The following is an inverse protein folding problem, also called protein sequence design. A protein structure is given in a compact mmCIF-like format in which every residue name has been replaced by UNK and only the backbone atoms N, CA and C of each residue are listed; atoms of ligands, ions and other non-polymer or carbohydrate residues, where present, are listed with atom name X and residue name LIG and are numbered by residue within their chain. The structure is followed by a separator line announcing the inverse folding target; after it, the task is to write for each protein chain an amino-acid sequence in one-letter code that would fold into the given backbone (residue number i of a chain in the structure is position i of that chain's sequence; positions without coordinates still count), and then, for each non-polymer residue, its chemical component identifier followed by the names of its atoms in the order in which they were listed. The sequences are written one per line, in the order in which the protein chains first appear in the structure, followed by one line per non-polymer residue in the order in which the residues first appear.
data_IF_957972766596
#
_entry.id   IF_957972766596
#
_cell.length_a   1.000
_cell.length_b   1.000
_cell.length_c   1.000
_cell.angle_alpha   90.00
_cell.angle_beta   90.00
_cell.angle_gamma   90.00
#
_symmetry.space_group_name_H-M   'P 1'
#
loop_
_entity.id
_entity.type
_entity.pdbx_description
1 polymer ?
#
# COMPACT_ATOMS: atom_id res chain seq x y z
N UNK A 1 -22.05 -26.92 -3.87
CA UNK A 1 -20.96 -25.51 -4.29
C UNK A 1 -20.42 -25.06 -2.75
N UNK A 2 -19.41 -24.67 -2.24
CA UNK A 2 -18.99 -24.58 -1.30
C UNK A 2 -19.32 -22.61 -0.90
N UNK A 3 -20.44 -22.62 0.15
CA UNK A 3 -20.66 -21.49 0.77
C UNK A 3 -19.23 -19.75 1.42
N UNK A 4 -18.01 -20.94 0.76
CA UNK A 4 -17.07 -20.22 1.30
C UNK A 4 -16.76 -19.02 0.25
N UNK A 5 -16.86 -17.79 0.74
CA UNK A 5 -16.28 -16.88 -0.29
C UNK A 5 -15.00 -16.65 -0.89
N UNK A 6 -14.54 -16.26 -1.96
CA UNK A 6 -13.26 -15.93 -2.51
C UNK A 6 -12.38 -14.77 -1.58
N UNK A 7 -11.32 -14.72 -1.83
CA UNK A 7 -10.44 -13.96 -0.79
C UNK A 7 -9.45 -12.97 -1.56
N UNK A 8 -9.46 -11.88 -1.53
CA UNK A 8 -8.46 -10.84 -1.86
C UNK A 8 -7.62 -10.55 -0.71
N UNK A 9 -6.68 -10.54 -0.88
CA UNK A 9 -5.54 -10.21 0.16
C UNK A 9 -4.89 -8.63 -0.28
N UNK A 10 -5.07 -7.70 0.31
CA UNK A 10 -4.43 -6.42 0.27
C UNK A 10 -3.45 -6.44 2.09
N UNK A 11 -2.42 -6.68 1.85
CA UNK A 11 -1.83 -6.12 2.65
C UNK A 11 -0.41 -6.13 3.06
N UNK A 12 0.54 -6.13 4.49
CA UNK A 12 1.90 -6.00 4.36
C UNK A 12 2.87 -7.16 4.43
N UNK A 13 3.55 -7.20 5.32
CA UNK A 13 4.48 -8.06 5.17
C UNK A 13 4.56 -9.47 5.94
N UNK A 14 3.65 -9.45 6.53
CA UNK A 14 2.98 -10.28 7.75
C UNK A 14 2.01 -11.53 6.80
N UNK A 15 1.63 -11.15 5.61
CA UNK A 15 0.29 -11.57 4.91
C UNK A 15 1.83 -11.96 3.30
N UNK A 16 2.90 -11.99 3.08
CA UNK A 16 3.92 -12.54 2.40
C UNK A 16 4.39 -13.35 2.92
N UNK A 17 4.81 -13.66 4.17
CA UNK A 17 5.80 -14.83 5.01
C UNK A 17 5.01 -16.20 4.78
N UNK A 18 6.46 -16.54 3.85
CA UNK A 18 5.82 -18.36 4.13
C UNK A 18 5.80 -18.62 5.40
N UNK A 19 4.88 -19.87 5.72
CA UNK A 19 3.91 -20.55 6.52
C UNK A 19 3.13 -19.20 7.09
N UNK A 20 3.30 -17.98 6.83
CA UNK A 20 2.39 -16.82 7.55
C UNK A 20 0.93 -17.06 7.73
N UNK A 21 0.17 -16.15 7.91
CA UNK A 21 -1.29 -16.50 8.24
C UNK A 21 -1.88 -16.18 7.11
N UNK A 22 -1.61 -15.71 5.80
CA UNK A 22 -2.12 -15.84 4.62
C UNK A 22 -2.42 -17.14 3.81
N UNK A 23 -0.43 -17.70 4.04
CA UNK A 23 -0.14 -19.15 3.49
C UNK A 23 -1.36 -19.96 4.28
N UNK A 24 -1.08 -20.01 5.33
CA UNK A 24 -2.27 -20.96 6.33
C UNK A 24 -3.91 -21.12 5.90
N UNK A 25 -4.17 -19.58 5.55
CA UNK A 25 -5.20 -19.17 5.10
C UNK A 25 -5.87 -20.06 4.00
N UNK A 26 -4.54 -19.93 2.98
CA UNK A 26 -4.82 -21.02 1.55
C UNK A 26 -4.78 -22.33 1.68
N UNK A 27 -3.99 -22.70 2.70
CA UNK A 27 -3.95 -24.33 3.40
C UNK A 27 -5.61 -24.87 4.13
N UNK A 28 -6.31 -23.67 4.23
CA UNK A 28 -7.51 -23.80 4.84
C UNK A 28 -8.59 -23.73 4.03
N UNK A 29 -8.73 -23.16 3.17
CA UNK A 29 -9.50 -22.55 1.79
C UNK A 29 -9.76 -23.85 0.96
N UNK A 30 -10.84 -24.27 0.79
CA UNK A 30 -11.75 -25.49 0.39
C UNK A 30 -10.82 -25.53 -0.88
N UNK A 31 -10.98 -24.10 -1.66
CA UNK A 31 -10.59 -24.08 -3.11
C UNK A 31 -9.19 -22.78 -3.16
N UNK A 32 -8.08 -23.03 -3.07
CA UNK A 32 -7.04 -22.31 -2.18
C UNK A 32 -6.56 -20.77 -3.71
N UNK A 33 -7.03 -21.90 -4.81
CA UNK A 33 -6.71 -20.56 -5.77
C UNK A 33 -7.81 -19.92 -5.87
N UNK A 34 -9.04 -19.63 -5.10
CA UNK A 34 -9.89 -17.97 -4.52
C UNK A 34 -9.10 -17.39 -4.16
N UNK A 35 -8.32 -17.88 -3.09
CA UNK A 35 -7.13 -17.02 -2.20
C UNK A 35 -5.98 -15.74 -2.94
N UNK A 36 -6.47 -15.16 -3.68
CA UNK A 36 -5.50 -14.08 -4.37
C UNK A 36 -4.83 -12.96 -3.44
N UNK A 37 -3.59 -12.98 -3.10
CA UNK A 37 -2.88 -12.52 -2.59
C UNK A 37 -2.08 -11.31 -3.05
N UNK A 38 -2.80 -10.12 -2.78
CA UNK A 38 -2.10 -9.08 -3.57
C UNK A 38 -1.28 -8.09 -2.71
N UNK A 39 -1.19 -8.56 -1.60
CA UNK A 39 -0.11 -7.94 -0.94
C UNK A 39 1.20 -7.44 -1.11
N UNK A 40 1.58 -6.26 -0.30
CA UNK A 40 4.00 -5.77 -1.02
C UNK A 40 3.91 -5.26 0.64
N UNK A 41 4.73 -5.91 1.21
CA UNK A 41 5.36 -5.20 2.54
C UNK A 41 6.19 -4.20 2.17
N UNK A 42 6.43 -3.33 3.23
CA UNK A 42 6.47 -2.15 4.01
C UNK A 42 5.42 -1.26 2.99
N UNK A 43 4.29 -1.22 2.64
CA UNK A 43 3.49 -0.34 1.85
C UNK A 43 2.53 0.18 2.34
N UNK A 44 1.46 1.10 2.15
CA UNK A 44 0.32 1.44 2.37
C UNK A 44 -0.78 1.12 2.04
N UNK A 45 -2.10 1.57 2.25
CA UNK A 45 -3.49 1.18 1.78
C UNK A 45 -3.42 1.99 0.06
N UNK A 46 -2.62 3.24 -0.23
CA UNK A 46 -2.11 3.54 -1.63
C UNK A 46 -1.71 2.54 -2.65
N UNK A 47 -0.69 1.55 -2.18
CA UNK A 47 -0.48 0.43 -2.77
C UNK A 47 -1.52 -0.93 -2.98
N UNK A 48 -2.46 -1.48 -1.83
CA UNK A 48 -3.22 -1.91 -1.99
C UNK A 48 -4.10 -1.40 -3.37
N UNK A 49 -4.27 0.00 -3.27
CA UNK A 49 -5.20 0.17 -4.45
C UNK A 49 -4.74 0.11 -5.78
N UNK A 50 -3.41 0.52 -5.93
CA UNK A 50 -2.69 0.52 -6.93
C UNK A 50 -3.13 -1.25 -7.73
N UNK A 51 -2.36 -1.99 -6.96
CA UNK A 51 -2.81 -3.40 -6.76
C UNK A 51 -4.33 -3.85 -7.48
N UNK A 52 -5.22 -3.62 -6.29
CA UNK A 52 -6.24 -4.05 -6.68
C UNK A 52 -7.10 -3.51 -8.13
N UNK A 53 -6.83 -2.13 -8.36
CA UNK A 53 -7.20 -1.76 -9.77
C UNK A 53 -6.48 -2.06 -11.11
N UNK A 54 -5.03 -2.60 -10.83
CA UNK A 54 -4.45 -3.20 -11.69
C UNK A 54 -4.74 -4.62 -12.13
N UNK A 55 -5.05 -5.00 -11.24
CA UNK A 55 -5.74 -6.63 -11.56
C UNK A 55 -6.88 -6.80 -12.22
N UNK A 56 -6.39 -7.81 -13.34
CA UNK A 56 -6.96 -8.20 -14.29
C UNK A 56 -7.97 -9.19 -13.55
N UNK A 57 -7.47 -10.41 -12.42
CA UNK A 57 -8.02 -11.36 -12.83
C UNK A 57 -8.20 -11.91 -11.13
N UNK A 58 -9.63 -10.94 -11.04
CA UNK A 58 -9.99 -11.19 -9.25
C UNK A 58 -10.96 -11.83 -9.48
N UNK A 59 -11.40 -13.63 -8.59
CA UNK A 59 -12.34 -14.31 -8.37
C UNK A 59 -13.30 -13.43 -8.43
N UNK A 60 -14.38 -13.70 -8.76
CA UNK A 60 -15.83 -13.12 -8.76
C UNK A 60 -16.53 -12.85 -7.08
N UNK A 61 -17.11 -11.79 -7.24
CA UNK A 61 -18.22 -11.17 -6.09
C UNK A 61 -16.69 -11.31 -4.57
N UNK A 62 -15.49 -10.83 -4.57
CA UNK A 62 -14.25 -11.20 -3.29
C UNK A 62 -14.94 -10.56 -2.51
N UNK A 63 -14.08 -11.11 -1.37
CA UNK A 63 -14.09 -10.24 -0.01
C UNK A 63 -12.81 -9.98 0.17
N UNK A 64 -13.10 -8.64 0.28
CA UNK A 64 -11.84 -8.01 0.42
C UNK A 64 -11.00 -7.94 1.48
N UNK A 65 -9.89 -8.39 2.11
CA UNK A 65 -9.27 -8.27 3.14
C UNK A 65 -8.32 -7.25 3.15
N UNK A 66 -8.46 -6.51 4.08
CA UNK A 66 -7.36 -5.06 4.30
C UNK A 66 -6.52 -5.24 5.22
N UNK A 67 -5.45 -5.23 5.21
CA UNK A 67 -4.38 -5.32 6.08
C UNK A 67 -2.97 -4.80 6.00
N UNK A 68 -3.71 -3.03 6.58
CA UNK A 68 -2.19 -1.95 6.54
C UNK A 68 -2.47 -1.24 7.77
N UNK A 69 -2.86 -2.06 8.04
CA UNK A 69 -2.80 -1.04 9.66
C UNK A 69 -1.91 -0.90 10.37
N UNK A 70 -0.84 -2.10 10.59
CA UNK A 70 0.43 -2.42 10.92
C UNK A 70 1.80 -0.60 9.94
N UNK A 71 1.33 -1.53 8.98
CA UNK A 71 2.33 -0.60 8.35
C UNK A 71 2.15 1.36 8.26
N UNK A 72 0.39 1.46 7.85
CA UNK A 72 0.30 2.77 8.16
C UNK A 72 0.37 3.40 9.47
N UNK A 73 0.39 2.46 10.58
CA UNK A 73 1.04 3.20 12.04
C UNK A 73 2.53 2.94 11.85
N UNK A 74 3.37 2.71 11.30
CA UNK A 74 4.70 2.91 11.36
C UNK A 74 4.83 4.09 10.37
N UNK A 75 4.58 4.14 8.98
CA UNK A 75 3.94 5.38 8.51
C UNK A 75 3.46 6.14 8.77
N UNK A 76 3.17 6.63 9.96
CA UNK A 76 2.68 7.68 10.84
C UNK A 76 3.87 8.34 11.65
N UNK A 77 4.65 7.11 12.45
CA UNK A 77 5.50 7.31 12.98
C UNK A 77 6.32 8.10 12.70
N UNK A 78 6.92 8.02 11.57
CA UNK A 78 7.43 8.65 10.67
C UNK A 78 7.13 10.01 9.53
N UNK A 79 6.14 10.52 10.26
CA UNK A 79 5.72 11.88 10.05
C UNK A 79 4.53 11.94 8.86
N UNK A 80 4.41 11.09 8.08
CA UNK A 80 3.31 10.52 7.36
C UNK A 80 1.93 11.43 7.95
N UNK A 81 1.02 11.99 7.40
CA UNK A 81 -0.40 12.44 8.51
C UNK A 81 -0.99 11.75 7.92
N UNK A 82 -1.51 10.97 9.30
CA UNK A 82 -2.54 10.28 9.68
C UNK A 82 -3.83 10.93 8.42
N UNK A 83 -4.03 11.73 8.15
CA UNK A 83 -5.49 12.03 7.57
C UNK A 83 -5.25 11.85 5.68
N UNK A 84 -3.90 11.95 5.16
CA UNK A 84 -3.57 11.39 4.23
C UNK A 84 -3.56 10.02 4.02
N UNK A 85 -2.87 9.27 5.13
CA UNK A 85 -3.08 7.28 5.28
C UNK A 85 -4.53 7.14 5.14
N UNK A 86 -5.77 7.51 6.12
CA UNK A 86 -6.83 7.52 6.25
C UNK A 86 -7.69 7.95 5.15
N UNK A 87 -7.23 8.86 4.01
CA UNK A 87 -7.97 9.44 2.76
C UNK A 87 -7.80 8.08 1.55
N UNK A 88 -6.20 7.78 1.62
CA UNK A 88 -6.21 6.23 0.94
C UNK A 88 -7.30 5.26 1.28
N UNK A 89 -7.41 4.82 2.40
CA UNK A 89 -8.26 4.12 3.12
C UNK A 89 -9.87 4.20 2.88
N UNK A 90 -10.48 5.69 2.76
CA UNK A 90 -11.67 6.13 2.44
C UNK A 90 -12.33 5.54 0.86
N UNK A 91 -10.77 6.25 0.26
CA UNK A 91 -11.33 5.54 -1.22
C UNK A 91 -10.91 4.52 -1.14
N UNK A 92 -10.37 3.39 -0.95
CA UNK A 92 -11.03 1.81 -1.03
C UNK A 92 -11.63 1.52 -0.83
N UNK A 93 -12.37 2.11 0.27
CA UNK A 93 -14.06 1.70 1.16
C UNK A 93 -14.78 2.39 -0.25
N UNK A 94 -14.76 3.14 -0.29
CA UNK A 94 -15.72 3.78 -1.87
C UNK A 94 -15.32 2.81 -2.68
N UNK A 95 -14.32 2.54 -3.49
CA UNK A 95 -14.17 1.14 -4.62
C UNK A 95 -14.80 0.36 -4.11
N UNK A 96 -14.94 -0.47 -2.88
CA UNK A 96 -15.37 -1.77 -2.70
C UNK A 96 -16.77 -1.41 -2.17
N UNK A 97 -17.46 -0.24 -1.95
CA UNK A 97 -19.04 -0.10 -2.07
C UNK A 97 -19.39 0.20 -3.35
N UNK A 98 -19.04 0.46 -4.34
CA UNK A 98 -19.15 0.94 -5.82
C UNK A 98 -19.16 -0.26 -6.32
N UNK A 99 -17.74 -1.37 -6.19
CA UNK A 99 -17.99 -2.63 -7.17
C UNK A 99 -19.35 -3.99 -6.13
N UNK A 100 -19.42 -3.60 -5.07
CA UNK A 100 -20.50 -4.67 -4.22
C UNK A 100 -19.35 -5.93 -3.78
N UNK A 101 -17.83 -5.24 -3.25
CA UNK A 101 -17.26 -5.84 -2.61
C UNK A 101 -17.38 -5.85 -0.95
N UNK A 102 -17.69 -7.11 -0.48
CA UNK A 102 -17.51 -6.55 1.28
C UNK A 102 -15.84 -6.53 1.54
N UNK A 103 -15.44 -5.85 2.37
CA UNK A 103 -14.51 -5.73 3.14
C UNK A 103 -14.15 -6.56 4.80
N UNK A 104 -13.33 -7.15 5.24
CA UNK A 104 -13.08 -7.46 6.58
C UNK A 104 -11.56 -6.96 6.97
N UNK A 105 -11.46 -5.69 7.29
CA UNK A 105 -10.38 -5.27 8.25
C UNK A 105 -9.72 -6.42 8.95
N UNK A 106 -8.34 -6.53 8.81
CA UNK A 106 -7.47 -6.97 9.64
C UNK A 106 -6.23 -6.76 10.15
N UNK A 107 -6.39 -6.34 11.58
CA UNK A 107 -5.62 -4.98 12.31
C UNK A 107 -4.40 -6.24 12.84
N UNK A 108 -3.48 -6.00 12.08
CA UNK A 108 -2.05 -6.44 13.09
C UNK A 108 -1.43 -5.49 13.88
N UNK A 109 -0.63 -5.77 14.59
CA UNK A 109 0.30 -4.89 15.33
C UNK A 109 1.41 -5.34 15.22
N UNK A 110 2.61 -4.34 15.00
CA UNK A 110 4.31 -4.42 15.90
C UNK A 110 3.97 -4.82 17.24
N UNK A 111 5.43 -5.67 17.54
CA UNK A 111 5.62 -5.85 18.87
C UNK A 111 5.98 -5.15 20.14
N UNK A 112 6.11 -3.77 19.87
CA UNK A 112 6.12 -3.12 20.65
C UNK A 112 4.72 -2.25 20.55
N UNK A 113 3.88 -2.15 20.21
CA UNK A 113 2.44 -1.68 20.06
C UNK A 113 1.73 -2.80 20.58
N UNK A 114 2.15 -3.78 20.62
CA UNK A 114 0.88 -5.34 21.09
C UNK A 114 1.47 -5.58 22.89
N UNK A 115 2.51 -4.73 23.04
CA UNK A 115 3.01 -4.45 24.44
C UNK A 115 2.64 -3.61 24.94
N UNK A 116 1.91 -2.33 24.26
CA UNK A 116 1.79 -1.12 24.68
C UNK A 116 2.81 -0.34 25.48
N UNK A 117 3.71 -0.65 24.48
CA UNK A 117 5.48 -0.14 24.50
C UNK A 117 5.28 1.32 23.81
N UNK A 118 4.77 1.51 22.71
CA UNK A 118 4.11 2.69 21.53
C UNK A 118 3.03 2.53 21.51
N UNK A 119 2.30 3.79 21.56
CA UNK A 119 1.03 4.42 21.01
C UNK A 119 1.25 5.04 19.90
N UNK A 120 0.21 4.53 19.14
CA UNK A 120 -0.11 5.40 17.69
C UNK A 120 -1.39 6.48 17.53
N UNK A 121 -1.48 7.53 17.06
CA UNK A 121 -2.86 8.36 17.08
C UNK A 121 -3.24 8.05 16.10
N UNK A 122 -2.63 6.98 15.05
CA UNK A 122 -3.46 6.91 13.98
C UNK A 122 -4.54 5.37 14.00
N UNK A 123 -4.35 4.89 15.39
CA UNK A 123 -5.38 3.54 15.79
C UNK A 123 -6.90 4.08 16.36
N UNK A 124 -6.61 5.68 17.22
CA UNK A 124 -7.83 5.69 17.53
C UNK A 124 -8.91 6.13 16.14
N UNK A 125 -7.83 6.97 15.22
CA UNK A 125 -8.68 7.77 14.18
C UNK A 125 -9.41 6.62 13.06
N UNK A 126 -8.28 5.54 13.05
CA UNK A 126 -8.51 4.51 12.30
C UNK A 126 -9.92 3.47 12.95
N UNK A 127 -10.19 2.72 14.35
CA UNK A 127 -11.39 2.59 14.69
C UNK A 127 -12.50 3.43 14.42
N UNK A 128 -12.04 5.06 14.82
CA UNK A 128 -13.31 6.06 14.24
C UNK A 128 -13.72 5.47 12.81
N UNK A 129 -13.27 5.53 11.76
CA UNK A 129 -13.43 5.09 10.60
C UNK A 129 -13.75 4.38 10.28
N UNK A 130 -12.98 2.84 10.67
CA UNK A 130 -13.71 1.60 10.49
C UNK A 130 -15.43 1.89 11.21
N UNK A 131 -15.80 2.17 12.38
CA UNK A 131 -16.70 2.62 13.02
C UNK A 131 -18.06 3.14 11.82
N UNK A 132 -17.19 4.55 11.38
CA UNK A 132 -17.90 5.08 10.57
C UNK A 132 -18.70 4.24 9.16
N UNK A 133 -17.99 3.16 8.91
CA UNK A 133 -18.35 2.21 7.30
C UNK A 133 -18.73 1.09 7.80
N UNK A 134 -18.91 0.76 9.22
CA UNK A 134 -20.03 -0.43 9.61
C UNK A 134 -18.84 -1.49 9.65
N UNK A 135 -17.84 -1.59 9.86
CA UNK A 135 -16.83 -2.63 9.37
C UNK A 135 -16.59 -3.11 10.82
N UNK A 136 -16.47 -4.47 10.43
CA UNK A 136 -15.83 -5.06 12.12
C UNK A 136 -14.53 -5.77 11.93
N UNK A 137 -13.93 -5.09 12.71
CA UNK A 137 -11.80 -5.70 12.33
C UNK A 137 -12.01 -7.21 12.56
N UNK A 138 -11.20 -8.10 12.28
CA UNK A 138 -10.27 -9.15 13.22
C UNK A 138 -9.17 -7.93 14.17
N UNK A 139 -9.30 -8.63 15.58
CA UNK A 139 -8.06 -7.77 15.99
C UNK A 139 -6.91 -9.16 16.56
N UNK A 140 -5.97 -8.80 15.99
CA UNK A 140 -4.96 -9.87 16.06
C UNK A 140 -4.32 -9.86 17.65
N UNK A 141 -4.01 -8.50 18.03
CA UNK A 141 -3.92 -8.35 19.56
C UNK A 141 -4.69 -8.67 20.73
N UNK A 142 -5.99 -8.34 20.14
CA UNK A 142 -7.20 -8.88 21.07
C UNK A 142 -7.63 -10.56 21.33
N UNK A 143 -6.86 -10.93 19.78
CA UNK A 143 -7.37 -12.31 20.05
C UNK A 143 -5.86 -13.15 20.42
N UNK A 144 -4.71 -12.62 20.78
CA UNK A 144 -3.38 -12.92 21.03
C UNK A 144 -4.11 -12.77 22.64
N UNK A 145 -4.09 -11.60 23.24
CA UNK A 145 -4.51 -11.96 24.53
C UNK A 145 -5.86 -13.07 24.85
N UNK A 146 -7.00 -13.04 24.46
CA UNK A 146 -8.12 -14.22 24.51
C UNK A 146 -7.39 -15.49 24.14
N UNK A 147 -6.70 -15.58 23.30
CA UNK A 147 -6.41 -17.26 23.09
C UNK A 147 -5.02 -17.90 23.12
N UNK A 148 -4.16 -17.07 23.08
CA UNK A 148 -2.87 -17.06 23.03
C UNK A 148 -1.90 -16.80 24.01
N UNK A 149 -2.30 -15.69 25.09
CA UNK A 149 -2.07 -15.51 26.11
C UNK A 149 -0.90 -16.24 26.64
N UNK A 150 -0.84 -17.28 26.53
CA UNK A 150 0.32 -18.21 27.37
C UNK A 150 1.72 -17.77 25.80
N UNK A 151 1.94 -17.67 25.30
CA UNK A 151 2.50 -16.69 23.67
C UNK A 151 3.03 -15.63 25.10
N UNK A 152 4.31 -15.68 24.89
CA UNK A 152 5.23 -14.42 25.41
C UNK A 152 5.20 -13.67 24.42
N UNK A 153 5.51 -12.20 24.54
CA UNK A 153 5.68 -11.22 22.82
C UNK A 153 7.35 -11.78 21.91
N UNK A 154 8.47 -11.98 22.38
CA UNK A 154 9.37 -12.63 22.01
C UNK A 154 8.95 -13.92 21.08
N UNK A 155 8.13 -14.69 21.85
CA UNK A 155 7.45 -16.09 21.55
C UNK A 155 6.65 -16.10 19.94
N UNK A 156 6.07 -14.85 20.26
CA UNK A 156 4.46 -14.56 19.22
C UNK A 156 5.44 -14.06 17.83
N UNK A 157 6.34 -12.90 18.04
CA UNK A 157 7.13 -12.35 17.08
C UNK A 157 8.55 -12.79 16.85
N UNK A 158 8.61 -12.82 15.67
CA UNK A 158 9.83 -13.08 15.23
C UNK A 158 11.02 -11.83 15.44
N UNK A 159 10.69 -10.87 15.06
CA UNK A 159 10.93 -9.68 14.96
C UNK A 159 10.38 -8.30 15.37
N UNK A 160 10.86 -6.93 15.25
CA UNK A 160 9.20 -5.82 15.82
C UNK A 160 8.06 -5.79 15.01
N UNK A 161 8.23 -5.82 13.53
CA UNK A 161 7.17 -5.79 12.51
C UNK A 161 6.51 -6.89 12.49
N UNK A 162 7.43 -8.90 12.81
CA UNK A 162 6.86 -9.97 12.18
C UNK A 162 6.44 -10.90 13.12
N UNK A 163 5.42 -11.38 12.84
CA UNK A 163 4.73 -12.57 13.70
C UNK A 163 5.67 -13.55 13.49
N UNK A 164 6.27 -14.64 14.36
CA UNK A 164 6.72 -15.80 14.47
C UNK A 164 5.85 -17.01 13.93
N UNK A 165 6.39 -17.67 12.72
CA UNK A 165 5.35 -18.46 12.03
C UNK A 165 5.79 -19.81 12.40
N UNK A 166 6.59 -20.12 13.46
CA UNK A 166 6.73 -21.42 13.82
C UNK A 166 5.80 -21.92 15.24
N UNK A 167 5.11 -20.75 15.55
CA UNK A 167 4.04 -20.94 16.15
C UNK A 167 2.58 -21.40 15.83
N UNK A 168 1.72 -21.85 16.72
CA UNK A 168 -0.02 -22.19 16.19
C UNK A 168 -0.78 -20.61 15.89
N UNK A 169 -0.06 -19.69 16.28
CA UNK A 169 -0.99 -18.56 16.24
C UNK A 169 -1.10 -17.93 14.47
N UNK A 170 -0.38 -17.91 13.06
CA UNK A 170 -0.71 -17.51 12.28
C UNK A 170 -2.02 -18.89 11.78
N UNK A 171 -1.81 -19.61 12.03
CA UNK A 171 -2.61 -20.76 11.66
C UNK A 171 -4.19 -20.39 12.58
N UNK A 172 -4.03 -20.22 13.81
CA UNK A 172 -5.19 -19.62 14.14
C UNK A 172 -6.22 -18.57 13.80
N UNK A 173 -5.25 -17.72 13.75
CA UNK A 173 -5.57 -16.20 12.86
C UNK A 173 -6.15 -16.68 11.48
N UNK A 174 -5.58 -17.27 10.72
CA UNK A 174 -6.20 -17.43 9.46
C UNK A 174 -7.67 -18.00 9.54
N UNK A 175 -7.73 -19.25 10.84
CA UNK A 175 -8.94 -19.57 11.27
C UNK A 175 -9.98 -18.60 11.27
N UNK A 176 -9.39 -17.93 12.50
CA UNK A 176 -10.23 -16.67 12.64
C UNK A 176 -10.94 -15.69 11.53
N UNK A 177 -9.85 -15.28 10.47
CA UNK A 177 -10.50 -14.82 9.25
C UNK A 177 -11.00 -14.82 8.21
N UNK A 178 -10.95 -16.70 7.94
CA UNK A 178 -11.88 -17.38 7.52
C UNK A 178 -13.16 -17.51 7.82
N UNK A 179 -13.56 -17.88 8.78
CA UNK A 179 -14.59 -18.11 10.09
C UNK A 179 -15.47 -16.62 9.74
N UNK A 180 -15.01 -14.98 9.73
CA UNK A 180 -15.30 -14.06 10.12
C UNK A 180 -16.04 -13.38 8.48
N UNK A 181 -15.19 -14.01 7.41
CA UNK A 181 -15.19 -13.50 6.36
C UNK A 181 -16.39 -13.70 5.55
N UNK A 182 -17.02 -14.50 5.85
CA UNK A 182 -18.61 -14.83 5.60
C UNK A 182 -19.54 -14.11 6.20
N UNK A 183 -19.02 -13.43 7.35
CA UNK A 183 -19.70 -12.17 7.77
C UNK A 183 -19.36 -10.66 7.77
N UNK A 184 -18.18 -10.50 6.66
CA UNK A 184 -17.84 -9.01 5.90
C UNK A 184 -19.37 -8.59 5.31
N UNK A 185 -19.02 -7.17 5.15
CA UNK A 185 -20.08 -6.48 4.77
C UNK A 185 -19.62 -5.24 3.46
N UNK A 186 -20.47 -5.19 2.29
CA UNK A 186 -20.00 -4.14 1.86
C UNK A 186 -19.69 -2.30 3.00
N UNK A 187 -19.09 -1.90 2.67
CA UNK A 187 -18.41 -0.32 3.21
C UNK A 187 -20.04 0.46 2.75
N UNK A 188 -20.49 0.92 4.25
CA UNK A 188 -21.27 2.42 3.91
C UNK A 188 -20.90 3.06 4.67
N UNK A 189 -20.57 3.96 4.30
CA UNK A 189 -20.60 5.45 5.08
C UNK A 189 -22.21 6.03 5.43
N UNK A 190 -21.95 5.84 6.85
CA UNK A 190 -22.93 6.21 8.13
C UNK A 190 -23.14 7.91 7.43
N UNK A 191 -21.97 8.92 7.30
CA UNK A 191 -21.60 10.32 7.37
C UNK A 191 -21.67 10.12 6.00
N UNK A 192 -22.73 10.28 5.04
CA UNK A 192 -22.23 11.01 3.66
C UNK A 192 -22.00 12.21 4.08
N UNK A 193 -21.04 13.13 3.70
CA UNK A 193 -20.48 14.03 3.65
C UNK A 193 -19.67 14.52 2.40
N UNK A 194 -18.72 15.93 2.42
CA UNK A 194 -17.91 16.11 1.55
C UNK A 194 -17.05 14.77 1.32
N UNK A 195 -16.49 14.53 0.27
CA UNK A 195 -15.41 13.75 -0.23
C UNK A 195 -15.20 13.44 -1.64
N UNK A 196 -16.20 12.42 -1.90
CA UNK A 196 -15.70 11.11 -2.98
C UNK A 196 -17.35 11.17 -4.13
N UNK A 197 -18.16 11.26 -3.86
CA UNK A 197 -19.42 11.80 -4.82
C UNK A 197 -18.85 12.09 -5.61
N UNK A 198 -19.22 11.81 -6.71
CA UNK A 198 -18.75 12.45 -8.29
C UNK A 198 -17.54 12.62 -8.86
N UNK A 199 -16.70 11.65 -8.28
CA UNK A 199 -15.42 11.76 -8.26
C UNK A 199 -15.27 9.99 -8.54
N UNK A 200 -14.25 10.07 -9.37
CA UNK A 200 -13.25 8.56 -9.59
C UNK A 200 -12.08 8.25 -9.30
N UNK A 201 -11.63 7.30 -8.95
CA UNK A 201 -9.92 6.91 -8.78
C UNK A 201 -9.58 6.00 -9.90
N UNK A 202 -8.09 6.41 -10.52
CA UNK A 202 -7.82 6.16 -11.88
C UNK A 202 -6.29 6.11 -11.56
N UNK A 203 -5.58 5.25 -12.27
CA UNK A 203 -4.25 5.05 -12.43
C UNK A 203 -3.57 5.15 -13.82
N UNK A 204 -2.92 6.50 -13.80
CA UNK A 204 -2.73 7.33 -15.29
C UNK A 204 -0.99 6.38 -15.14
N UNK A 205 -0.73 6.32 -16.41
CA UNK A 205 0.54 6.01 -16.91
C UNK A 205 1.14 7.16 -18.09
N UNK A 206 2.45 7.55 -18.43
CA UNK A 206 3.42 7.92 -19.17
C UNK A 206 2.36 7.07 -20.56
N UNK A 207 2.02 7.82 -21.76
CA UNK A 207 1.64 7.61 -22.99
C UNK A 207 2.93 6.99 -23.63
N UNK A 208 4.25 7.22 -23.35
CA UNK A 208 5.46 7.06 -24.26
C UNK A 208 5.78 5.76 -24.76
N UNK A 209 6.32 5.78 -25.90
CA UNK A 209 6.86 4.53 -26.38
C UNK A 209 7.96 3.83 -25.79
N UNK A 210 8.73 4.12 -25.30
CA UNK A 210 9.79 3.52 -24.65
C UNK A 210 9.70 3.16 -23.11
N UNK A 211 8.15 2.23 -22.96
CA UNK A 211 8.04 1.42 -21.83
C UNK A 211 8.52 0.38 -21.89
N UNK A 212 8.86 -0.61 -20.48
CA UNK A 212 9.52 -1.35 -20.43
C UNK A 212 9.24 -2.61 -19.87
N UNK A 213 8.93 -3.67 -20.54
CA UNK A 213 7.98 -4.98 -19.34
C UNK A 213 8.73 -4.79 -18.27
N UNK A 214 8.50 -5.03 -16.40
CA UNK A 214 8.87 -5.60 -15.75
C UNK A 214 7.97 -6.66 -15.11
N UNK A 215 8.47 -7.69 -14.65
CA UNK A 215 7.78 -9.14 -14.02
C UNK A 215 8.55 -9.57 -13.08
N UNK A 216 7.73 -9.97 -11.98
CA UNK A 216 8.40 -10.86 -10.99
C UNK A 216 7.34 -10.97 -10.42
N UNK A 217 7.94 -12.20 -9.24
CA UNK A 217 6.35 -13.33 -8.70
C UNK A 217 5.67 -12.42 -8.54
N UNK A 218 5.49 -11.39 -7.79
CA UNK A 218 4.71 -10.70 -7.54
C UNK A 218 3.70 -9.41 -8.25
N UNK A 219 4.24 -8.64 -9.80
CA UNK A 219 3.35 -8.16 -9.99
C UNK A 219 4.12 -8.26 -11.64
N UNK A 220 3.49 -8.06 -12.72
CA UNK A 220 4.04 -7.72 -13.89
C UNK A 220 2.89 -6.33 -14.60
N UNK A 221 4.20 -5.79 -14.83
CA UNK A 221 3.57 -3.78 -15.64
C UNK A 221 4.51 -3.60 -16.38
N UNK A 222 3.70 -2.41 -16.77
CA UNK A 222 5.45 -1.71 -17.79
C UNK A 222 5.75 -0.39 -16.58
N UNK A 223 7.41 -0.67 -17.11
CA UNK A 223 7.82 0.38 -16.51
C UNK A 223 8.09 1.78 -17.59
N UNK A 224 8.33 3.02 -17.10
CA UNK A 224 8.47 4.28 -17.57
C UNK A 224 9.90 4.87 -17.24
N UNK A 225 10.86 4.77 -17.20
CA UNK A 225 12.02 5.31 -16.87
C UNK A 225 12.15 6.36 -16.45
N UNK A 226 12.89 6.79 -15.90
CA UNK A 226 12.91 8.22 -15.47
C UNK A 226 14.59 8.70 -15.58
N UNK A 227 15.04 8.52 -17.32
CA UNK A 227 15.70 9.31 -17.69
C UNK A 227 15.42 10.88 -18.05
N UNK A 228 14.66 10.72 -18.58
CA UNK A 228 14.10 11.78 -19.01
C UNK A 228 12.59 12.28 -18.42
N UNK A 229 12.15 13.69 -18.45
CA UNK A 229 10.83 14.09 -18.52
C UNK A 229 10.11 13.59 -18.86
N UNK A 230 8.71 13.08 -18.40
CA UNK A 230 7.60 12.09 -18.62
C UNK A 230 6.73 12.85 -18.38
N UNK A 231 5.52 12.58 -19.37
CA UNK A 231 4.32 13.91 -19.36
C UNK A 231 2.64 12.85 -19.28
N UNK A 232 2.10 13.26 -18.52
CA UNK A 232 1.00 12.85 -18.82
C UNK A 232 -0.34 13.54 -18.59
N UNK A 233 -1.23 13.15 -19.66
CA UNK A 233 -2.53 13.81 -20.03
C UNK A 233 -3.36 13.57 -18.56
N UNK A 234 -3.75 14.47 -17.77
CA UNK A 234 -4.71 13.94 -16.08
C UNK A 234 -5.17 15.36 -16.09
N UNK A 235 -6.66 15.48 -15.50
CA UNK A 235 -7.76 16.78 -15.20
C UNK A 235 -8.36 16.27 -13.72
N UNK A 236 -7.70 16.64 -12.47
CA UNK A 236 -7.96 15.96 -10.96
C UNK A 236 -6.90 16.60 -10.83
N UNK A 237 -6.97 15.24 -9.28
CA UNK A 237 -5.87 15.72 -8.07
C UNK A 237 -4.96 14.45 -8.26
N UNK A 238 -3.70 14.82 -8.30
CA UNK A 238 -2.57 14.24 -7.75
C UNK A 238 -2.46 13.75 -6.49
N UNK A 239 -2.33 11.77 -6.28
CA UNK A 239 -2.43 11.95 -4.64
C UNK A 239 -1.43 11.05 -4.71
N UNK A 240 -0.31 9.69 -5.48
CA UNK A 240 0.31 8.98 -4.81
C UNK A 240 1.18 8.73 -6.36
N UNK A 241 2.39 8.25 -6.63
CA UNK A 241 3.51 7.73 -7.44
C UNK A 241 3.63 6.28 -7.28
N UNK A 242 3.56 5.35 -8.11
CA UNK A 242 4.03 4.07 -7.88
C UNK A 242 5.45 4.12 -8.49
N UNK A 243 6.30 3.17 -8.02
CA UNK A 243 7.80 3.00 -9.36
C UNK A 243 8.07 1.99 -8.78
N UNK A 244 9.46 1.61 -9.52
CA UNK A 244 10.01 0.66 -9.09
C UNK A 244 11.58 1.22 -8.70
N UNK A 245 11.46 0.97 -7.71
CA UNK A 245 12.72 1.77 -7.45
C UNK A 245 14.00 1.02 -7.09
N UNK A 246 15.32 1.71 -7.22
CA UNK A 246 16.36 1.13 -7.10
C UNK A 246 17.69 2.33 -6.05
N UNK A 247 18.82 1.61 -6.12
CA UNK A 247 19.22 2.41 -5.13
C UNK A 247 20.12 4.03 -5.87
N UNK A 248 19.80 3.61 -6.93
CA UNK A 248 20.55 4.91 -7.42
C UNK A 248 19.58 6.04 -8.50
N UNK A 249 18.22 5.69 -8.41
CA UNK A 249 16.98 6.43 -8.90
C UNK A 249 17.58 8.02 -8.62
N UNK A 250 16.98 9.00 -9.63
CA UNK A 250 16.90 10.37 -9.62
C UNK A 250 16.21 10.83 -8.54
N UNK A 251 16.15 12.14 -7.54
CA UNK A 251 14.86 12.52 -7.38
C UNK A 251 13.82 13.33 -8.47
N UNK A 252 12.45 12.78 -8.17
CA UNK A 252 11.54 13.23 -8.90
C UNK A 252 10.66 14.67 -8.71
N UNK A 253 10.15 15.46 -9.37
CA UNK A 253 9.61 16.66 -9.45
C UNK A 253 8.62 16.49 -10.23
N UNK A 254 7.30 16.90 -9.89
CA UNK A 254 5.32 16.56 -10.47
C UNK A 254 5.69 18.25 -10.52
N UNK A 255 5.14 18.41 -11.94
CA UNK A 255 4.74 20.11 -12.20
C UNK A 255 3.60 20.12 -12.93
N UNK A 256 2.66 20.80 -12.84
CA UNK A 256 1.24 21.31 -13.47
C UNK A 256 1.08 22.70 -13.81
N UNK A 257 0.66 23.12 -14.84
CA UNK A 257 0.41 24.84 -14.70
C UNK A 257 0.02 25.48 -13.19
N UNK A 258 -0.59 24.44 -12.07
CA UNK A 258 -0.83 25.04 -11.28
C UNK A 258 -0.27 24.63 -10.20
N UNK A 259 0.54 24.26 -10.04
CA UNK A 259 2.18 24.02 -9.35
C UNK A 259 3.39 23.05 -9.49
N UNK A 260 3.54 22.64 -7.89
CA UNK A 260 5.22 21.98 -7.84
C UNK A 260 4.73 20.97 -6.96
N UNK A 261 5.20 19.55 -6.92
CA UNK A 261 5.73 18.70 -6.08
C UNK A 261 7.09 18.20 -6.20
N UNK A 262 7.55 18.47 -4.98
CA UNK A 262 9.02 17.55 -4.75
C UNK A 262 9.86 18.42 -4.60
N UNK A 263 11.16 18.23 -4.90
CA UNK A 263 12.09 16.61 -5.58
C UNK A 263 11.83 15.74 -4.22
N UNK A 264 10.93 14.46 -4.72
CA UNK A 264 10.89 13.63 -3.83
C UNK A 264 11.89 12.59 -4.29
N UNK A 265 12.42 11.57 -3.25
CA UNK A 265 13.67 11.15 -3.40
C UNK A 265 12.71 9.62 -3.71
N UNK A 266 13.22 9.12 -4.83
CA UNK A 266 12.72 7.72 -5.49
C UNK A 266 13.75 6.48 -4.96
N UNK A 267 14.88 6.54 -4.45
CA UNK A 267 15.68 5.46 -3.87
C UNK A 267 15.27 4.73 -2.99
N UNK A 268 16.03 3.50 -2.98
CA UNK A 268 15.80 2.33 -1.72
C UNK A 268 17.04 2.87 -0.87
N UNK A 269 17.47 1.90 0.49
CA UNK A 269 18.44 2.38 0.83
C UNK A 269 18.71 0.81 0.62
N UNK A 270 20.52 0.66 0.70
CA UNK A 270 21.34 -1.01 0.47
C UNK A 270 21.44 -1.44 1.75
N UNK A 271 21.02 -1.16 2.46
CA UNK A 271 21.12 -1.91 4.03
C UNK A 271 19.01 -2.58 4.07
N UNK A 272 18.75 -2.51 2.79
CA UNK A 272 17.28 -2.98 2.69
C UNK A 272 17.99 -4.57 2.28
N UNK A 273 18.14 -5.71 2.70
CA UNK A 273 17.76 -6.97 2.43
C UNK A 273 16.87 -7.28 1.32
N UNK A 274 17.54 -7.06 0.24
CA UNK A 274 16.51 -7.53 -1.33
C UNK A 274 17.06 -6.90 -2.32
N UNK A 275 16.02 -7.42 -3.25
CA UNK A 275 16.19 -7.04 -4.79
C UNK A 275 16.82 -5.81 -4.71
N UNK A 276 17.23 -5.60 -5.81
CA UNK A 276 18.26 -4.26 -6.13
C UNK A 276 16.86 -3.50 -7.15
N UNK A 277 15.85 -4.15 -7.69
CA UNK A 277 14.48 -3.55 -7.60
C UNK A 277 13.38 -3.61 -7.10
N UNK A 278 12.83 -2.46 -6.25
CA UNK A 278 11.75 -2.98 -5.16
C UNK A 278 10.75 -1.89 -5.72
N UNK A 279 9.55 -2.41 -5.85
CA UNK A 279 7.73 -2.05 -5.86
C UNK A 279 8.14 -0.84 -4.43
N UNK A 280 7.96 0.37 -4.73
CA UNK A 280 7.79 1.53 -3.85
C UNK A 280 6.14 2.47 -4.34
N UNK A 281 6.03 3.22 -3.16
CA UNK A 281 5.18 4.46 -3.44
C UNK A 281 5.89 5.70 -2.64
N UNK A 282 5.03 6.89 -3.08
CA UNK A 282 5.54 8.19 -2.83
C UNK A 282 3.74 8.56 -2.86
N UNK A 283 3.46 9.19 -1.63
CA UNK A 283 2.21 9.66 -1.23
C UNK A 283 2.67 11.65 -1.35
N UNK A 284 2.12 12.43 -2.42
CA UNK A 284 2.51 13.46 -2.75
C UNK A 284 1.85 14.63 -2.09
N UNK A 285 1.02 14.21 -1.14
CA UNK A 285 0.71 15.63 -0.93
C UNK A 285 0.17 14.96 1.04
N UNK A 286 0.31 16.46 1.68
CA UNK A 286 -0.81 16.21 3.26
C UNK A 286 -1.64 17.47 3.36
N UNK A 287 -1.80 17.45 4.42
CA UNK A 287 -2.99 18.34 4.86
C UNK A 287 -2.07 20.49 4.85
N UNK A 288 -1.07 20.62 4.88
CA UNK A 288 -0.93 21.81 4.42
C UNK A 288 0.03 21.82 3.36
N UNK A 289 0.05 21.10 2.53
CA UNK A 289 -0.13 21.03 1.19
C UNK A 289 -0.55 20.12 0.14
N UNK A 290 -1.88 20.77 -0.16
CA UNK A 290 -2.78 19.51 -0.86
C UNK A 290 -2.44 18.91 -1.74
N UNK A 291 -3.24 17.92 -2.70
CA UNK A 291 -3.22 17.39 -3.71
C UNK A 291 -2.50 18.00 -4.39
N UNK A 292 -1.93 18.04 -5.54
CA UNK A 292 -1.18 19.06 -6.65
C UNK A 292 -2.59 18.65 -7.57
N UNK A 293 -3.10 20.01 -7.79
CA UNK A 293 -3.95 19.60 -9.14
C UNK A 293 -3.58 20.04 -10.61
N UNK A 294 -3.99 19.56 -11.60
CA UNK A 294 -3.60 19.25 -12.78
C UNK A 294 -4.87 19.46 -13.53
N UNK A 295 -4.36 20.24 -14.84
CA UNK A 295 -5.02 20.45 -15.75
C UNK A 295 -4.77 20.42 -17.42
N UNK A 296 -5.24 19.34 -17.81
CA UNK A 296 -4.39 19.06 -19.09
C UNK A 296 -3.05 18.25 -18.92
N UNK A 297 -1.71 19.34 -18.34
CA UNK A 297 -0.68 18.33 -18.83
C UNK A 297 0.02 18.16 -17.33
N UNK A 298 0.35 16.65 -17.02
CA UNK A 298 1.22 16.74 -15.63
C UNK A 298 2.81 16.52 -16.19
N UNK A 299 3.99 16.96 -15.87
CA UNK A 299 5.23 16.27 -16.23
C UNK A 299 6.18 15.96 -14.57
N UNK A 300 6.27 14.72 -15.18
CA UNK A 300 7.57 14.20 -14.14
C UNK A 300 8.44 14.44 -14.65
N UNK A 301 9.67 15.00 -13.57
CA UNK A 301 11.35 15.12 -14.26
C UNK A 301 11.79 14.89 -13.35
N UNK A 302 12.76 13.88 -13.79
CA UNK A 302 14.17 13.20 -12.77
C UNK A 302 15.06 14.84 -12.47
N UNK A 303 15.56 15.10 -11.08
CA UNK A 303 16.70 15.50 -10.63
C UNK A 303 17.67 15.09 -10.21
N UNK A 304 18.62 14.72 -10.73
CA UNK A 304 19.86 14.03 -11.05
C UNK A 304 21.09 14.96 -9.52
N UNK A 305 20.82 16.01 -9.17
CA UNK A 305 21.50 16.89 -8.61
C UNK A 305 20.24 17.82 -7.99
N UNK A 306 19.34 17.64 -7.32
CA UNK A 306 18.84 18.42 -6.75
C UNK A 306 19.31 19.65 -5.79
N UNK A 307 18.72 21.20 -6.15
CA UNK A 307 19.29 22.11 -5.51
C UNK A 307 19.18 22.05 -3.83
N UNK A 308 18.41 21.28 -3.29
CA UNK A 308 18.21 21.11 -1.91
C UNK A 308 17.86 19.33 -1.40
N UNK A 309 18.17 18.91 -0.75
CA UNK A 309 17.86 16.83 -0.14
C UNK A 309 16.46 17.43 -0.67
N UNK A 310 16.40 16.08 -1.21
CA UNK A 310 14.89 15.28 -1.63
C UNK A 310 14.13 15.52 -0.43
N UNK A 311 12.59 15.34 -0.29
CA UNK A 311 11.88 14.62 0.46
C UNK A 311 12.38 13.40 0.66
N UNK A 312 12.56 12.62 1.66
CA UNK A 312 12.16 11.04 1.92
C UNK A 312 11.33 11.04 2.60
N UNK A 313 10.27 9.50 2.01
CA UNK A 313 9.40 9.36 2.63
C UNK A 313 9.87 7.97 3.36
N UNK A 314 9.24 7.40 4.78
CA UNK A 314 8.97 6.14 5.10
C UNK A 314 9.61 5.05 4.08
N UNK A 315 10.40 4.49 4.24
CA UNK A 315 10.88 3.13 3.36
C UNK A 315 12.20 3.33 2.42
N UNK A 316 11.99 5.18 1.68
CA UNK A 316 12.89 5.49 0.88
C UNK A 316 14.26 6.00 1.67
N UNK A 317 15.09 6.05 0.19
CA UNK A 317 16.25 6.88 1.00
C UNK A 317 16.77 7.88 0.30
N UNK A 318 18.05 8.24 0.44
CA UNK A 318 18.69 9.20 -0.08
C UNK A 318 20.06 9.50 -0.15
N UNK A 319 20.73 9.19 -0.96
CA UNK A 319 22.07 8.84 -1.00
C UNK A 319 23.42 9.88 -1.98
N UNK A 320 22.40 10.72 -2.45
CA UNK A 320 22.87 11.86 -3.01
C UNK A 320 22.87 11.17 -5.02
N UNK A 321 23.48 11.98 -5.68
CA UNK A 321 23.73 10.57 -6.93
C UNK A 321 24.16 10.38 -7.32
N UNK A 322 23.85 9.66 -8.34
CA UNK A 322 25.19 8.51 -8.36
C UNK A 322 26.74 8.74 -8.90
N UNK A 323 27.67 8.15 -8.32
CA UNK A 323 28.91 8.33 -8.65
C UNK A 323 29.43 7.59 -9.77
N UNK A 324 29.24 8.29 -11.23
CA UNK A 324 29.99 7.77 -12.35
C UNK A 324 29.23 7.07 -13.57
N UNK A 325 29.68 6.52 -14.47
CA UNK A 325 28.56 5.97 -15.64
C UNK A 325 28.84 3.94 -15.21
N UNK A 326 29.44 3.65 -14.25
CA UNK A 326 29.47 2.02 -14.11
C UNK A 326 28.28 2.31 -13.05
N UNK A 327 27.38 3.05 -12.32
CA UNK A 327 26.56 2.95 -11.50
C UNK A 327 25.26 3.32 -12.53
N UNK A 328 25.01 3.39 -13.66
CA UNK A 328 24.25 3.89 -14.42
C UNK A 328 23.92 2.78 -15.64
N UNK A 329 24.19 1.24 -14.85
CA UNK A 329 23.27 0.29 -15.66
C UNK A 329 21.81 0.31 -15.81
N UNK A 330 21.72 0.57 -17.39
CA UNK A 330 19.91 0.84 -17.91
C UNK A 330 18.95 -0.74 -17.21
N UNK A 331 19.57 -1.73 -17.28
CA UNK A 331 18.99 -2.69 -16.64
C UNK A 331 18.90 -2.86 -14.87
N UNK A 332 19.37 -1.99 -14.56
CA UNK A 332 19.24 -1.83 -13.30
C UNK A 332 18.62 -0.60 -12.49
N UNK A 333 17.81 0.48 -13.81
CA UNK A 333 17.56 1.64 -13.45
C UNK A 333 15.80 1.03 -13.30
N UNK A 334 14.96 1.91 -12.19
CA UNK A 334 13.48 1.45 -12.47
C UNK A 334 12.74 2.65 -12.95
N UNK A 335 11.57 3.21 -12.34
CA UNK A 335 11.00 4.38 -13.12
C UNK A 335 9.71 3.71 -12.69
N UNK A 336 8.58 5.05 -13.36
CA UNK A 336 7.64 4.89 -12.95
C UNK A 336 6.34 4.09 -13.61
N UNK A 337 5.58 3.39 -12.81
CA UNK A 337 5.01 2.31 -13.38
C UNK A 337 3.01 2.58 -13.10
N UNK A 338 3.13 3.89 -12.71
CA UNK A 338 1.85 4.55 -12.62
C UNK A 338 1.61 5.62 -11.31
N UNK A 339 0.33 6.45 -11.49
CA UNK A 339 0.16 7.42 -10.77
C UNK A 339 -1.25 7.44 -10.43
N UNK A 340 -1.85 7.60 -8.96
CA UNK A 340 -3.03 7.82 -8.85
C UNK A 340 -3.26 8.74 -8.69
N UNK A 341 -5.01 9.22 -9.44
CA UNK A 341 -5.21 10.52 -9.73
C UNK A 341 -6.50 10.32 -8.98
N UNK A 342 -7.30 11.39 -8.70
CA UNK A 342 -8.85 11.76 -8.01
C UNK A 342 -9.35 12.20 -9.30
N UNK A 343 -10.10 11.98 -10.36
CA UNK A 343 -10.38 12.68 -11.34
C UNK A 343 -11.99 12.48 -11.26
N UNK A 344 -12.29 13.74 -11.98
CA UNK A 344 -14.31 14.11 -12.16
C UNK A 344 -14.78 12.75 -12.83
N UNK A 345 -15.99 12.52 -12.37
CA UNK A 345 -16.89 11.36 -13.55
C UNK A 345 -17.41 11.98 -14.51
#
# INVERSE_FOLDING_TARGET
MSDVPSLVIIGGSNSLLRNGWVDQLKKLHPEPERVVNLSIGAATTAMGIYRLLSSTDLPPNPVIIWEYALNEANYSAHHQPVGVLLYHLRWLFEICARRGYPVLPVLLYNKAEATDEELHPYREKLASLLKRYQLKPVDARRFWRLRFAHLTPDRLYKDNPHYATDTQFPRALAKLVLARAAGAVIPRDTKPGNGLAGRDLRILAPSDSDARAFSNRILSCDIFPLTRSREIQMQGQLLACFLISSPNEAAIVFRSARGRRGPFSAQIGASESGPALQLKHLLLWNPQNPPLEVDGCLTITPRQKPLRGPIVQHTMAWRGPPKGEAEADPSRQGGVIGLLAEVGI
#
